data_IF_758450914451
#
_entry.id   IF_758450914451
#
_cell.length_a   1.000
_cell.length_b   1.000
_cell.length_c   1.000
_cell.angle_alpha   90.00
_cell.angle_beta   90.00
_cell.angle_gamma   90.00
#
_symmetry.space_group_name_H-M   'P 1'
#
loop_
_entity.id
_entity.type
_entity.pdbx_description
1 polymer ?
#
# COMPACT_ATOMS: atom_id res chain seq x y z
N UNK A 1 26.21 3.62 10.42
CA UNK A 1 26.03 2.04 10.94
C UNK A 1 24.76 1.47 11.41
N UNK A 2 24.67 0.20 10.87
CA UNK A 2 23.27 -0.51 11.55
C UNK A 2 23.59 -1.22 12.66
N UNK A 3 23.53 -1.04 13.98
CA UNK A 3 23.41 -2.02 14.85
C UNK A 3 22.65 -3.03 15.23
N UNK A 4 22.65 -4.27 16.01
CA UNK A 4 21.95 -5.19 15.72
C UNK A 4 20.20 -4.56 17.06
N UNK A 5 20.25 -3.91 17.28
CA UNK A 5 19.25 -3.15 17.97
C UNK A 5 18.45 -2.57 17.08
N UNK A 6 18.56 -2.34 15.47
CA UNK A 6 17.63 -2.22 14.78
C UNK A 6 16.49 -3.13 14.55
N UNK A 7 16.59 -4.19 14.89
CA UNK A 7 15.25 -4.91 15.11
C UNK A 7 14.24 -4.57 16.24
N UNK A 8 14.50 -4.00 16.92
CA UNK A 8 13.95 -2.96 18.18
C UNK A 8 13.30 -1.96 17.91
N UNK A 9 13.31 -1.29 16.84
CA UNK A 9 12.85 0.24 16.41
C UNK A 9 11.42 -0.17 16.25
N UNK A 10 10.48 -1.16 16.26
CA UNK A 10 9.27 -0.94 16.30
C UNK A 10 8.35 -0.92 17.83
N UNK A 11 9.49 -1.31 18.44
CA UNK A 11 9.21 -0.79 19.97
C UNK A 11 8.67 0.54 20.69
N UNK A 12 9.42 1.37 20.15
CA UNK A 12 9.02 2.94 19.40
C UNK A 12 7.92 3.60 19.60
N UNK A 13 7.47 2.63 18.97
CA UNK A 13 6.32 3.18 17.54
C UNK A 13 5.32 3.01 18.57
N UNK A 14 4.20 4.10 19.43
CA UNK A 14 3.01 3.62 19.99
C UNK A 14 2.12 3.08 19.70
N UNK A 15 1.48 3.12 18.39
CA UNK A 15 0.63 2.80 17.35
C UNK A 15 0.77 1.19 17.40
N UNK A 16 1.59 0.41 17.86
CA UNK A 16 1.58 -1.33 17.98
C UNK A 16 1.37 -1.12 19.40
N UNK A 17 1.08 -0.36 20.12
CA UNK A 17 0.63 -0.50 21.52
C UNK A 17 -1.14 -0.52 21.87
N UNK A 18 -1.61 0.06 20.85
CA UNK A 18 -2.83 0.37 20.44
C UNK A 18 -3.88 -1.17 19.92
N UNK A 19 -4.71 -1.58 20.39
CA UNK A 19 -5.66 -2.47 20.06
C UNK A 19 -6.07 -1.85 18.64
N UNK A 20 -6.27 -3.04 17.80
CA UNK A 20 -7.09 -2.57 16.49
C UNK A 20 -6.86 -1.39 15.70
N UNK A 21 -5.62 -0.71 16.09
CA UNK A 21 -4.97 0.24 15.40
C UNK A 21 -4.26 0.81 13.84
N UNK A 22 -3.65 -0.39 13.60
CA UNK A 22 -2.65 -0.34 12.77
C UNK A 22 -2.72 -1.01 11.59
N UNK A 23 -3.94 -1.81 11.98
CA UNK A 23 -4.67 -2.33 10.12
C UNK A 23 -5.32 -1.25 9.53
N UNK A 24 -5.66 0.01 10.03
CA UNK A 24 -6.26 0.51 9.04
C UNK A 24 -5.32 1.23 8.04
N UNK A 25 -4.06 1.08 8.24
CA UNK A 25 -3.14 1.78 7.63
C UNK A 25 -2.77 1.19 5.95
N UNK A 26 -3.11 -0.83 6.47
CA UNK A 26 -3.00 -1.64 5.39
C UNK A 26 -4.70 -1.82 4.52
N UNK A 27 -5.56 -0.90 5.48
CA UNK A 27 -6.78 -0.92 4.41
C UNK A 27 -6.93 0.10 3.99
N UNK A 28 -6.09 1.58 4.14
CA UNK A 28 -6.32 2.54 3.49
C UNK A 28 -5.04 2.73 1.92
N UNK A 29 -4.01 2.13 2.31
CA UNK A 29 -3.07 1.86 1.20
C UNK A 29 -3.92 0.48 0.11
N UNK A 30 -4.47 -0.27 0.42
CA UNK A 30 -5.34 -1.33 -0.38
C UNK A 30 -6.19 -0.20 -1.20
N UNK A 31 -7.25 0.40 -0.45
CA UNK A 31 -8.48 1.08 -1.18
C UNK A 31 -7.45 2.07 -1.81
N UNK A 32 -6.75 2.63 -1.89
CA UNK A 32 -6.12 3.85 -2.66
C UNK A 32 -5.25 3.01 -3.82
N UNK A 33 -4.35 2.22 -3.69
CA UNK A 33 -3.82 1.00 -4.96
C UNK A 33 -4.97 0.69 -5.96
N UNK A 34 -6.26 -0.10 -5.22
CA UNK A 34 -7.57 -0.33 -6.18
C UNK A 34 -8.06 1.04 -6.55
N UNK A 35 -7.93 2.42 -6.28
CA UNK A 35 -8.49 3.32 -6.78
C UNK A 35 -7.75 3.76 -8.05
N UNK A 36 -6.44 4.03 -7.57
CA UNK A 36 -5.17 4.33 -9.02
C UNK A 36 -5.14 3.28 -10.18
N UNK A 37 -5.37 1.89 -9.52
CA UNK A 37 -5.44 0.77 -10.46
C UNK A 37 -6.38 1.01 -11.59
N UNK A 38 -7.70 1.40 -10.88
CA UNK A 38 -9.00 1.32 -11.99
C UNK A 38 -9.29 2.84 -12.82
N UNK A 39 -8.40 3.86 -11.95
CA UNK A 39 -8.19 5.05 -12.85
C UNK A 39 -7.17 4.40 -13.97
N UNK A 40 -5.72 4.02 -14.02
CA UNK A 40 -4.98 3.77 -14.54
C UNK A 40 -5.03 3.10 -15.97
N UNK A 41 -6.36 2.01 -15.35
CA UNK A 41 -6.71 1.16 -16.63
C UNK A 41 -7.93 1.54 -17.21
N UNK A 42 -8.42 2.35 -17.08
CA UNK A 42 -9.60 3.34 -17.83
C UNK A 42 -10.68 2.58 -17.40
N UNK A 43 -10.70 1.88 -16.33
CA UNK A 43 -12.37 1.47 -15.85
C UNK A 43 -13.21 2.73 -15.66
N UNK A 44 -14.32 2.07 -16.43
CA UNK A 44 -15.25 3.00 -16.76
C UNK A 44 -15.68 3.51 -15.46
N UNK A 45 -16.00 4.84 -15.16
CA UNK A 45 -16.72 5.85 -14.12
C UNK A 45 -15.19 5.95 -12.77
N UNK A 46 -14.56 5.07 -13.22
CA UNK A 46 -13.23 5.10 -12.03
C UNK A 46 -12.81 6.39 -11.39
N UNK A 47 -12.61 7.03 -12.56
CA UNK A 47 -11.88 9.27 -11.88
C UNK A 47 -13.39 9.46 -11.50
N UNK A 48 -14.44 9.34 -11.80
CA UNK A 48 -15.96 10.41 -11.54
C UNK A 48 -16.51 9.59 -10.07
N UNK A 49 -16.38 7.97 -9.69
CA UNK A 49 -16.17 7.79 -8.29
C UNK A 49 -14.75 7.74 -7.40
N UNK A 50 -13.99 8.14 -7.95
CA UNK A 50 -12.94 8.92 -6.90
C UNK A 50 -13.31 10.72 -6.49
N UNK A 51 -13.27 11.70 -7.76
CA UNK A 51 -14.19 12.75 -7.15
C UNK A 51 -15.28 12.58 -6.72
N UNK A 52 -16.25 11.80 -6.14
CA UNK A 52 -17.37 11.62 -5.96
C UNK A 52 -16.42 11.73 -3.80
N UNK A 53 -15.72 9.99 -3.57
CA UNK A 53 -15.36 9.91 -3.03
C UNK A 53 -14.87 11.03 -2.11
N UNK A 54 -14.38 12.05 -2.91
CA UNK A 54 -13.62 13.39 -2.27
C UNK A 54 -14.20 14.37 -2.13
N UNK A 55 -15.23 14.58 -2.71
CA UNK A 55 -16.56 15.20 -2.23
C UNK A 55 -17.48 14.84 -0.74
N UNK A 56 -17.25 13.70 -1.12
CA UNK A 56 -18.23 12.85 0.06
C UNK A 56 -17.62 13.37 1.60
N UNK A 57 -16.57 13.99 1.99
CA UNK A 57 -16.13 14.32 3.09
C UNK A 57 -16.49 13.22 4.12
N UNK A 58 -16.67 13.95 5.21
CA UNK A 58 -17.53 13.17 6.63
C UNK A 58 -18.66 12.98 6.32
N UNK A 59 -19.01 12.99 5.22
CA UNK A 59 -21.37 12.89 5.42
C UNK A 59 -21.55 11.74 5.73
N UNK A 60 -20.93 10.57 5.91
CA UNK A 60 -21.47 9.15 5.97
C UNK A 60 -20.29 8.33 6.69
N UNK A 61 -20.19 7.13 7.44
CA UNK A 61 -19.33 6.14 7.29
C UNK A 61 -18.31 5.90 6.71
N UNK A 62 -17.33 5.58 6.74
CA UNK A 62 -15.96 5.56 5.42
C UNK A 62 -16.53 4.65 4.59
N UNK A 63 -17.21 3.26 5.38
CA UNK A 63 -17.44 1.90 4.60
C UNK A 63 -18.70 2.19 3.40
N UNK A 64 -19.57 3.15 4.23
CA UNK A 64 -20.61 3.32 3.43
C UNK A 64 -20.38 4.76 1.93
N UNK A 65 -19.46 5.13 2.40
CA UNK A 65 -18.90 6.51 1.54
C UNK A 65 -18.12 5.62 0.28
N UNK A 66 -17.15 4.65 0.65
CA UNK A 66 -16.24 3.60 -0.11
C UNK A 66 -17.48 2.73 -1.17
N UNK A 67 -18.39 2.54 -0.16
CA UNK A 67 -19.14 1.37 -1.27
C UNK A 67 -20.26 2.23 -2.37
N UNK A 68 -20.67 3.96 -1.81
CA UNK A 68 -21.29 4.69 -2.88
C UNK A 68 -20.40 5.09 -4.09
N UNK A 69 -18.94 4.56 -4.15
CA UNK A 69 -17.66 5.22 -4.49
C UNK A 69 -17.75 3.79 -5.62
N UNK A 70 -18.04 2.61 -5.40
CA UNK A 70 -17.71 1.64 -6.68
C UNK A 70 -16.74 0.57 -5.81
N UNK A 71 -16.74 0.92 -4.29
CA UNK A 71 -15.62 -0.20 -3.64
C UNK A 71 -16.16 -0.71 -2.42
N UNK A 72 -16.51 -1.81 -2.26
CA UNK A 72 -16.70 -2.72 -1.46
C UNK A 72 -15.19 -3.52 -0.48
N UNK A 73 -15.19 -2.75 0.13
CA UNK A 73 -13.57 -3.42 0.95
C UNK A 73 -14.10 -5.12 1.50
N UNK A 74 -15.42 -5.23 2.35
CA UNK A 74 -16.55 -6.33 2.45
C UNK A 74 -16.46 -7.24 1.69
N UNK A 75 -16.80 -7.41 0.76
CA UNK A 75 -16.85 -8.18 -0.25
C UNK A 75 -15.93 -8.12 -1.67
N UNK A 76 -15.39 -7.55 -2.17
CA UNK A 76 -14.85 -7.22 -3.32
C UNK A 76 -13.27 -7.78 -2.91
N UNK A 77 -12.22 -7.57 -3.74
CA UNK A 77 -11.20 -8.16 -3.74
C UNK A 77 -10.09 -7.34 -3.23
N UNK A 78 -10.24 -6.26 -3.04
CA UNK A 78 -9.53 -4.89 -2.72
C UNK A 78 -8.07 -5.14 -1.99
N UNK A 79 -8.55 -6.22 -1.11
CA UNK A 79 -6.88 -6.25 -0.43
C UNK A 79 -5.92 -7.23 -1.62
N UNK A 80 -6.91 -8.14 -1.78
CA UNK A 80 -6.01 -8.99 -3.17
C UNK A 80 -5.43 -8.04 -4.57
N UNK A 81 -6.30 -7.35 -4.79
CA UNK A 81 -5.49 -6.48 -5.69
C UNK A 81 -4.42 -5.49 -5.69
N UNK A 82 -4.72 -4.95 -4.30
CA UNK A 82 -3.23 -4.35 -3.63
C UNK A 82 -1.89 -4.92 -3.77
N UNK A 83 -2.38 -6.39 -3.06
CA UNK A 83 -1.28 -7.11 -3.19
C UNK A 83 -0.63 -7.68 -4.32
N UNK A 84 -1.36 -7.98 -5.44
CA UNK A 84 -1.24 -8.15 -6.78
C UNK A 84 -0.10 -6.98 -7.49
N UNK A 85 -0.61 -6.01 -7.01
CA UNK A 85 -0.13 -4.03 -7.54
C UNK A 85 1.50 -4.32 -6.90
N UNK A 86 1.25 -4.74 -5.80
CA UNK A 86 2.74 -4.79 -4.48
C UNK A 86 3.79 -5.71 -5.62
N UNK A 87 3.22 -7.52 -5.70
CA UNK A 87 4.14 -8.41 -6.48
C UNK A 87 4.49 -7.90 -7.46
N UNK A 88 3.27 -7.25 -8.49
CA UNK A 88 4.08 -6.93 -10.06
C UNK A 88 5.22 -5.49 -10.06
N UNK A 89 5.13 -4.26 -8.99
CA UNK A 89 6.27 -3.81 -8.63
C UNK A 89 7.45 -4.36 -8.18
N UNK A 90 7.22 -5.07 -7.35
CA UNK A 90 8.67 -5.67 -6.69
C UNK A 90 9.36 -6.90 -7.78
N UNK A 91 8.60 -7.33 -8.98
CA UNK A 91 8.59 -7.85 -10.03
C UNK A 91 9.83 -6.90 -10.79
N UNK A 92 9.11 -5.81 -11.31
CA UNK A 92 9.79 -4.47 -11.99
C UNK A 92 10.80 -4.40 -11.51
N UNK A 93 10.70 -4.26 -9.85
CA UNK A 93 11.89 -3.48 -9.44
C UNK A 93 13.50 -4.42 -8.99
N UNK A 94 13.06 -5.90 -9.84
CA UNK A 94 14.05 -6.81 -9.25
C UNK A 94 14.89 -6.62 -11.13
N UNK A 95 13.63 -6.59 -11.21
CA UNK A 95 14.40 -7.01 -13.07
C UNK A 95 14.89 -5.07 -13.64
N UNK A 96 14.77 -4.34 -12.90
CA UNK A 96 15.37 -3.03 -13.40
C UNK A 96 16.76 -3.41 -13.40
N UNK A 97 17.82 -2.45 -14.01
CA UNK A 97 19.03 -2.12 -14.01
C UNK A 97 19.77 -1.59 -12.15
N UNK A 98 18.51 -0.93 -12.11
CA UNK A 98 19.11 -0.18 -10.58
C UNK A 98 19.11 -1.56 -9.61
N UNK A 99 18.43 -2.29 -9.33
CA UNK A 99 18.22 -3.14 -8.78
C UNK A 99 19.45 -4.01 -8.55
N UNK A 100 20.26 -4.52 -9.42
CA UNK A 100 21.34 -4.81 -10.06
C UNK A 100 22.57 -4.50 -9.41
N UNK A 101 22.65 -2.94 -9.35
CA UNK A 101 23.79 -2.20 -9.09
C UNK A 101 23.44 -1.88 -7.53
N UNK A 102 22.36 -2.09 -6.97
CA UNK A 102 22.43 -1.96 -5.50
C UNK A 102 22.61 -2.90 -4.82
N UNK A 103 22.18 -4.05 -5.67
CA UNK A 103 22.53 -5.62 -4.68
C UNK A 103 23.85 -5.62 -5.21
N UNK A 104 24.69 -5.57 -5.86
CA UNK A 104 26.14 -6.26 -6.06
C UNK A 104 26.76 -4.97 -5.25
N UNK A 105 26.19 -3.58 -4.36
CA UNK A 105 26.89 -2.98 -4.01
C UNK A 105 26.68 -3.26 -2.75
N UNK A 106 25.55 -4.19 -2.24
CA UNK A 106 24.86 -3.85 -0.69
C UNK A 106 25.72 -5.56 -0.43
N UNK A 107 25.87 -6.59 -1.49
CA UNK A 107 26.67 -7.51 -1.06
C UNK A 107 28.05 -7.32 -1.24
N UNK A 108 28.47 -6.39 -1.85
CA UNK A 108 30.27 -6.11 -1.71
C UNK A 108 30.56 -5.58 -0.61
N UNK A 109 29.82 -4.75 0.04
CA UNK A 109 29.94 -4.20 1.46
C UNK A 109 29.51 -5.23 2.47
N UNK A 110 29.13 -6.44 2.74
CA UNK A 110 28.77 -7.18 2.95
C UNK A 110 29.85 -8.45 3.55
N UNK A 111 30.33 -8.47 1.90
CA UNK A 111 31.50 -9.70 2.24
C UNK A 111 32.85 -9.42 1.34
N UNK A 112 33.17 -8.26 1.22
CA UNK A 112 34.18 -7.58 1.43
C UNK A 112 34.80 -6.60 1.75
N UNK A 113 34.09 -6.06 2.95
CA UNK A 113 34.41 -4.87 3.75
C UNK A 113 34.71 -5.81 5.18
#
# INVERSE_FOLDING_TARGET
IVDDNIKYEWARIPHFYTSFYVYKYATGISVALSIVSDILNNKPHALDNYLLFLKSGGSNYPLEILKKCGIDIVNDDTIEKALQVFYDTLEDFKRSRKWNVLWRNVIIMKYLG
#
